data_IF_647799945790
#
_entry.id   IF_647799945790
#
_cell.length_a   1.000
_cell.length_b   1.000
_cell.length_c   1.000
_cell.angle_alpha   90.00
_cell.angle_beta   90.00
_cell.angle_gamma   90.00
#
_symmetry.space_group_name_H-M   'P 1'
#
loop_
_entity.id
_entity.type
_entity.pdbx_description
1 polymer ?
#
# COMPACT_ATOMS: atom_id res chain seq x y z
N UNK A 1 23.27 -0.05 19.18
CA UNK A 1 22.70 -0.41 18.01
C UNK A 1 21.42 -0.36 17.61
N UNK A 2 20.35 0.39 18.60
CA UNK A 2 18.82 0.64 18.13
C UNK A 2 18.87 1.41 17.31
N UNK A 3 19.61 2.82 16.96
CA UNK A 3 19.27 3.80 16.54
C UNK A 3 19.96 4.07 15.25
N UNK A 4 20.49 2.93 14.49
CA UNK A 4 21.34 2.78 13.38
C UNK A 4 20.41 1.83 12.34
N UNK A 5 19.49 1.01 12.95
CA UNK A 5 18.22 0.39 12.19
C UNK A 5 17.11 1.38 12.07
N UNK A 6 16.55 1.91 13.16
CA UNK A 6 15.90 3.31 12.61
C UNK A 6 15.87 3.92 11.91
N UNK A 7 17.36 4.55 11.99
CA UNK A 7 17.90 5.28 10.83
C UNK A 7 18.20 4.72 9.19
N UNK A 8 17.90 4.07 9.45
CA UNK A 8 18.01 2.73 8.09
C UNK A 8 16.43 2.85 6.86
N UNK A 9 15.56 2.28 8.14
CA UNK A 9 14.48 2.62 7.48
C UNK A 9 13.56 3.94 7.00
N UNK A 10 14.41 4.82 7.41
CA UNK A 10 13.98 6.28 7.13
C UNK A 10 15.05 6.76 6.01
N UNK A 11 16.07 6.00 5.80
CA UNK A 11 16.79 6.62 4.98
C UNK A 11 16.67 5.74 3.60
N UNK A 12 15.82 4.60 3.73
CA UNK A 12 15.64 3.57 2.39
C UNK A 12 14.02 4.75 2.13
N UNK A 13 13.15 5.06 2.59
CA UNK A 13 11.87 5.76 2.30
C UNK A 13 12.39 7.01 1.29
N UNK A 14 13.25 8.14 2.09
CA UNK A 14 13.77 9.05 1.73
C UNK A 14 14.60 8.73 0.18
N UNK A 15 14.94 7.72 0.15
CA UNK A 15 15.50 7.25 -0.92
C UNK A 15 14.28 6.88 -2.07
N UNK A 16 13.48 6.05 -1.90
CA UNK A 16 12.48 5.74 -2.62
C UNK A 16 11.59 7.42 -3.02
N UNK A 17 11.33 8.05 -1.89
CA UNK A 17 10.77 9.34 -2.36
C UNK A 17 11.43 10.51 -3.67
N UNK A 18 12.94 10.44 -3.42
CA UNK A 18 13.67 10.73 -4.04
C UNK A 18 14.22 10.70 -5.27
N UNK A 19 13.96 9.00 -5.62
CA UNK A 19 13.78 7.96 -6.72
C UNK A 19 12.49 8.46 -8.02
N UNK A 20 11.06 8.65 -6.60
CA UNK A 20 9.81 8.86 -7.16
C UNK A 20 9.84 10.00 -8.34
N UNK A 21 10.42 11.26 -7.21
CA UNK A 21 10.64 12.70 -7.57
C UNK A 21 11.00 12.77 -8.85
N UNK A 22 12.29 11.72 -9.46
CA UNK A 22 13.09 11.78 -10.21
C UNK A 22 12.21 11.47 -11.53
N UNK A 23 11.94 10.15 -11.23
CA UNK A 23 10.86 9.60 -12.44
C UNK A 23 9.47 10.72 -12.84
N UNK A 24 8.68 10.91 -11.84
CA UNK A 24 7.94 11.65 -11.99
C UNK A 24 8.14 13.23 -13.09
N UNK A 25 9.49 13.81 -12.93
CA UNK A 25 9.87 14.87 -12.99
C UNK A 25 10.21 14.52 -14.81
N UNK A 26 11.39 13.07 -14.96
CA UNK A 26 11.20 13.00 -16.08
C UNK A 26 9.56 12.55 -17.03
N UNK A 27 8.65 12.08 -16.76
CA UNK A 27 7.73 11.71 -16.94
C UNK A 27 6.54 13.12 -17.48
N UNK A 28 7.06 13.98 -16.63
CA UNK A 28 5.94 15.62 -17.00
C UNK A 28 6.47 15.96 -18.15
N UNK A 29 8.27 15.68 -18.68
CA UNK A 29 8.83 16.47 -19.61
C UNK A 29 8.47 15.78 -20.66
N UNK A 30 8.28 14.14 -20.47
CA UNK A 30 7.23 13.21 -21.62
C UNK A 30 6.00 13.15 -21.65
N UNK A 31 5.53 14.07 -21.48
CA UNK A 31 4.04 14.15 -21.00
C UNK A 31 3.38 12.97 -20.82
N UNK A 32 3.70 12.18 -20.28
CA UNK A 32 3.41 10.54 -19.20
C UNK A 32 3.44 10.78 -18.34
N UNK A 33 2.33 11.66 -17.85
CA UNK A 33 1.81 11.82 -15.78
C UNK A 33 1.58 11.05 -15.56
N UNK A 34 0.50 10.05 -16.33
CA UNK A 34 -0.23 9.16 -15.59
C UNK A 34 0.48 7.59 -16.07
N UNK A 35 1.61 7.25 -16.38
CA UNK A 35 1.51 5.95 -16.24
C UNK A 35 1.48 5.14 -15.19
N UNK A 36 1.23 3.73 -15.48
CA UNK A 36 1.09 2.69 -14.39
C UNK A 36 1.74 2.32 -13.25
N UNK A 37 3.44 2.88 -14.02
CA UNK A 37 4.52 2.70 -13.23
C UNK A 37 4.77 3.80 -12.33
N UNK A 38 4.36 4.73 -12.42
CA UNK A 38 4.26 5.87 -11.19
C UNK A 38 3.14 5.66 -10.33
N UNK A 39 1.76 5.07 -10.60
CA UNK A 39 0.95 5.38 -9.78
C UNK A 39 1.21 3.59 -8.84
N UNK A 40 1.35 2.84 -9.28
CA UNK A 40 2.53 1.66 -8.64
C UNK A 40 3.23 2.50 -7.48
N UNK A 41 4.53 2.83 -7.91
CA UNK A 41 5.82 3.50 -7.46
C UNK A 41 4.54 4.49 -6.02
N UNK A 42 4.01 4.69 -6.29
CA UNK A 42 3.27 5.67 -5.32
C UNK A 42 2.69 4.93 -4.24
N UNK A 43 2.06 3.96 -4.58
CA UNK A 43 0.77 3.01 -3.83
C UNK A 43 1.97 2.74 -2.89
N UNK A 44 3.14 2.27 -3.40
CA UNK A 44 4.46 1.19 -2.60
C UNK A 44 4.68 2.07 -1.36
N UNK A 45 5.36 3.26 -1.78
CA UNK A 45 5.49 4.48 -1.15
C UNK A 45 4.67 4.79 0.35
N UNK A 46 3.53 4.84 -0.15
CA UNK A 46 2.40 5.42 1.06
C UNK A 46 2.00 3.88 1.45
N UNK A 47 2.20 2.51 1.39
CA UNK A 47 2.18 1.61 2.07
C UNK A 47 3.59 1.07 2.81
N UNK A 48 4.44 1.41 2.32
CA UNK A 48 5.73 1.69 3.09
C UNK A 48 5.83 2.14 4.54
N UNK A 49 5.16 3.75 3.92
CA UNK A 49 5.66 4.77 5.07
C UNK A 49 4.52 4.45 6.30
N UNK A 50 3.12 3.98 5.41
CA UNK A 50 2.24 3.77 6.87
C UNK A 50 2.44 2.46 7.75
N UNK A 51 3.68 1.62 7.22
CA UNK A 51 4.24 0.46 7.78
C UNK A 51 4.92 0.78 8.56
N UNK A 52 6.04 1.67 8.20
CA UNK A 52 7.26 2.68 9.36
C UNK A 52 6.30 3.51 10.02
N UNK A 53 5.84 4.29 9.75
CA UNK A 53 4.85 4.64 10.67
C UNK A 53 4.44 4.34 12.10
N UNK A 54 3.53 2.96 11.55
CA UNK A 54 2.24 1.82 12.43
C UNK A 54 3.44 1.37 13.74
N UNK A 55 4.64 0.84 13.16
CA UNK A 55 5.58 -0.03 13.52
C UNK A 55 6.97 0.51 14.33
N UNK A 56 7.06 1.99 13.81
CA UNK A 56 8.18 2.65 14.22
C UNK A 56 9.63 1.62 14.25
N UNK A 57 9.29 0.69 13.46
CA UNK A 57 10.50 -0.88 13.57
C UNK A 57 10.83 -1.26 15.19
N UNK A 58 9.49 -0.88 15.77
CA UNK A 58 10.11 -1.94 17.19
C UNK A 58 9.58 -3.51 16.69
N UNK A 59 10.70 -4.33 16.42
CA UNK A 59 9.52 -5.89 16.47
C UNK A 59 9.54 -6.32 17.61
N UNK A 60 10.04 -5.78 18.78
CA UNK A 60 9.53 -6.10 19.95
C UNK A 60 8.41 -5.29 20.29
N UNK A 61 7.42 -4.06 20.14
CA UNK A 61 6.29 -3.98 19.62
C UNK A 61 5.01 -4.94 19.13
N UNK A 62 5.74 -5.49 18.01
CA UNK A 62 5.06 -6.31 17.59
C UNK A 62 4.78 -7.58 17.87
N UNK A 63 5.83 -8.10 18.45
CA UNK A 63 6.15 -9.40 18.94
C UNK A 63 4.90 -9.45 20.43
N UNK A 64 4.96 -8.54 21.30
CA UNK A 64 3.90 -8.32 22.14
C UNK A 64 2.55 -9.06 21.63
N UNK A 65 1.91 -9.39 23.18
CA UNK A 65 0.52 -9.61 23.07
C UNK A 65 -0.45 -9.00 21.92
N UNK A 66 -0.49 -7.40 22.88
CA UNK A 66 -0.71 -6.64 22.02
C UNK A 66 -0.56 -6.01 20.67
N UNK A 67 1.08 -6.33 19.90
CA UNK A 67 0.91 -6.35 19.08
C UNK A 67 0.44 -7.65 18.22
N UNK A 68 0.74 -8.95 18.24
CA UNK A 68 -0.01 -9.45 17.71
C UNK A 68 -1.31 -9.63 17.70
N UNK A 69 -2.09 -9.32 18.68
CA UNK A 69 -3.77 -8.91 18.64
C UNK A 69 -3.98 -7.86 17.46
N UNK A 70 -3.58 -6.79 17.79
CA UNK A 70 -3.60 -5.79 16.40
C UNK A 70 -3.38 -6.24 15.02
N UNK A 71 -2.06 -7.22 14.62
CA UNK A 71 -1.69 -7.73 13.35
C UNK A 71 -2.81 -8.59 13.07
N UNK A 72 -3.12 -9.14 14.25
CA UNK A 72 -4.45 -10.25 13.09
C UNK A 72 -5.70 -10.23 13.06
N UNK A 73 -6.17 -8.86 13.84
CA UNK A 73 -7.03 -8.42 14.24
C UNK A 73 -7.18 -7.21 12.44
N UNK A 74 -5.88 -6.87 12.30
CA UNK A 74 -5.97 -5.94 11.15
C UNK A 74 -5.90 -6.90 9.94
N UNK A 75 -5.66 -7.76 9.79
CA UNK A 75 -4.98 -8.93 8.49
C UNK A 75 -6.56 -9.63 8.21
N UNK A 76 -7.23 -9.76 9.22
CA UNK A 76 -8.71 -10.86 9.09
C UNK A 76 -9.75 -9.51 8.37
N UNK A 77 -9.57 -7.90 9.18
CA UNK A 77 -10.56 -7.04 8.25
C UNK A 77 -10.34 -6.75 7.02
N UNK A 78 -8.64 -6.34 6.79
CA UNK A 78 -8.14 -6.01 5.70
C UNK A 78 -9.03 -7.03 4.49
N UNK A 79 -8.34 -7.95 4.80
CA UNK A 79 -8.86 -9.31 3.85
C UNK A 79 -10.04 -9.27 3.50
N UNK A 80 -11.09 -9.11 4.70
CA UNK A 80 -12.84 -9.01 4.32
C UNK A 80 -13.15 -7.82 3.54
N UNK A 81 -12.32 -6.58 3.75
CA UNK A 81 -12.36 -5.42 2.95
C UNK A 81 -11.55 -5.38 1.04
N UNK A 82 -10.64 -6.23 1.15
CA UNK A 82 -10.35 -6.80 0.13
C UNK A 82 -10.86 -7.61 -0.86
N UNK A 83 -11.43 -8.76 0.18
CA UNK A 83 -12.75 -9.32 -0.78
C UNK A 83 -13.69 -8.94 -1.53
N UNK A 84 -14.54 -7.72 -0.37
CA UNK A 84 -15.52 -6.81 -0.68
C UNK A 84 -15.16 -5.80 -1.99
N UNK A 85 -13.74 -5.16 -2.02
CA UNK A 85 -13.34 -4.24 -3.12
C UNK A 85 -13.02 -5.74 -4.21
N UNK A 86 -12.62 -6.21 -4.42
CA UNK A 86 -12.23 -6.94 -5.56
C UNK A 86 -13.57 -7.42 -5.97
N UNK A 87 -14.53 -7.65 -5.10
CA UNK A 87 -16.33 -8.33 -5.57
C UNK A 87 -16.64 -7.01 -6.28
N UNK A 88 -16.24 -5.33 -5.54
CA UNK A 88 -16.86 -4.89 -6.72
C UNK A 88 -16.44 -4.16 -7.62
N UNK A 89 -15.39 -3.93 -7.53
CA UNK A 89 -14.27 -3.92 -8.99
C UNK A 89 -14.91 -5.23 -10.47
N UNK A 90 -15.04 -6.22 -9.38
CA UNK A 90 -15.46 -7.38 -10.93
C UNK A 90 -16.78 -6.91 -11.14
N UNK A 91 -17.98 -6.45 -10.40
CA UNK A 91 -18.85 -5.68 -10.78
C UNK A 91 -18.97 -5.03 -12.02
N UNK A 92 -18.35 -3.70 -11.90
CA UNK A 92 -17.64 -2.64 -12.14
C UNK A 92 -17.47 -2.91 -13.72
N UNK A 93 -16.21 -4.29 -13.97
CA UNK A 93 -15.83 -4.92 -14.91
C UNK A 93 -16.58 -5.17 -16.00
N UNK A 94 -17.91 -6.04 -15.31
CA UNK A 94 -18.60 -6.79 -16.38
C UNK A 94 -19.90 -5.57 -16.53
N UNK A 95 -19.77 -4.50 -15.84
CA UNK A 95 -21.34 -3.44 -15.73
C UNK A 95 -20.70 -2.81 -17.03
N UNK A 96 -19.19 -2.34 -17.74
CA UNK A 96 -18.18 -0.99 -18.29
C UNK A 96 -17.79 -2.41 -19.35
N UNK A 97 -17.38 -3.43 -19.36
CA UNK A 97 -16.42 -4.03 -20.57
C UNK A 97 -16.98 -5.23 -21.02
N UNK A 98 -18.56 -5.29 -20.64
CA UNK A 98 -19.94 -6.02 -21.07
C UNK A 98 -19.59 -6.71 -22.67
N UNK A 99 -18.49 -6.44 -23.52
CA UNK A 99 -17.90 -6.48 -24.96
C UNK A 99 -17.17 -6.47 -25.18
N UNK A 100 -16.00 -6.94 -24.77
CA UNK A 100 -14.86 -7.34 -24.91
C UNK A 100 -14.66 -8.27 -23.60
N UNK A 101 -13.64 -9.67 -24.16
CA UNK A 101 -14.08 -10.69 -22.80
C UNK A 101 -12.33 -10.92 -22.45
N UNK A 102 -11.95 -9.53 -22.53
CA UNK A 102 -10.54 -9.55 -22.23
C UNK A 102 -10.78 -8.58 -20.58
N UNK A 103 -11.14 -9.23 -19.59
CA UNK A 103 -10.73 -8.91 -18.28
C UNK A 103 -9.41 -7.53 -18.05
N UNK A 104 -10.23 -6.32 -18.42
CA UNK A 104 -9.05 -5.35 -18.96
C UNK A 104 -8.08 -5.29 -17.48
N UNK A 105 -6.85 -5.28 -18.13
CA UNK A 105 -5.44 -5.03 -17.53
C UNK A 105 -5.49 -4.03 -16.70
N UNK A 106 -6.25 -3.30 -16.48
CA UNK A 106 -6.49 -1.99 -15.78
C UNK A 106 -7.21 -2.28 -14.39
N UNK A 107 -8.05 -3.25 -14.51
CA UNK A 107 -9.01 -3.55 -13.46
C UNK A 107 -7.89 -4.69 -12.18
N UNK A 108 -7.42 -5.53 -12.52
CA UNK A 108 -6.26 -6.30 -12.10
C UNK A 108 -5.07 -5.50 -12.01
N UNK A 109 -4.69 -4.46 -12.23
CA UNK A 109 -3.69 -3.58 -11.62
C UNK A 109 -4.69 -2.72 -10.64
N UNK A 110 -5.77 -2.08 -10.84
CA UNK A 110 -6.45 -1.26 -9.37
C UNK A 110 -6.95 -2.26 -8.31
N UNK A 111 -6.87 -3.84 -8.59
CA UNK A 111 -7.21 -4.62 -7.33
C UNK A 111 -6.23 -4.63 -6.79
N UNK A 112 -4.72 -4.90 -7.70
CA UNK A 112 -3.55 -5.30 -7.03
C UNK A 112 -2.89 -4.02 -5.95
N UNK A 113 -3.22 -2.65 -6.64
CA UNK A 113 -3.01 -1.33 -5.60
C UNK A 113 -3.64 -1.44 -4.63
N UNK A 114 -4.91 -2.03 -4.97
CA UNK A 114 -5.83 -1.81 -3.48
C UNK A 114 -5.30 -2.50 -2.39
N UNK A 115 -4.78 -3.89 -2.73
CA UNK A 115 -4.31 -4.99 -1.91
C UNK A 115 -3.09 -4.74 -1.13
N UNK A 116 -2.09 -3.48 -2.13
CA UNK A 116 -0.86 -3.25 -0.97
C UNK A 116 -1.09 -2.31 0.17
N UNK A 117 -2.36 -1.58 -0.06
CA UNK A 117 -2.90 -0.04 0.55
C UNK A 117 -3.26 -0.47 1.82
N UNK A 118 -4.34 -1.60 1.73
CA UNK A 118 -5.48 -1.56 2.67
C UNK A 118 -4.77 -2.35 4.07
N UNK A 119 -3.98 -3.26 3.86
CA UNK A 119 -3.66 -4.06 5.37
C UNK A 119 -2.40 -2.54 5.59
N UNK A 120 -1.76 -2.04 5.38
CA UNK A 120 -0.89 -1.27 6.10
C UNK A 120 -1.73 0.31 6.24
N UNK A 121 -2.48 0.39 5.70
CA UNK A 121 -3.48 1.88 6.16
C UNK A 121 -4.08 1.34 7.30
N UNK A 122 -4.98 -0.12 7.04
CA UNK A 122 -6.00 -0.69 8.18
C UNK A 122 -4.91 -0.95 9.60
N UNK A 123 -3.90 -1.01 9.80
CA UNK A 123 -3.12 -1.19 10.50
C UNK A 123 -2.78 0.02 11.12
N UNK A 124 -2.10 1.00 10.51
CA UNK A 124 -2.05 2.22 10.90
C UNK A 124 -3.13 2.81 12.21
N UNK A 125 -4.45 2.85 11.38
CA UNK A 125 -5.37 3.88 12.18
C UNK A 125 -5.66 2.62 13.28
N UNK A 126 -5.50 1.21 13.45
CA UNK A 126 -5.71 0.12 14.31
C UNK A 126 -4.74 0.54 15.29
N UNK A 127 -3.13 0.98 14.95
CA UNK A 127 -2.50 1.36 16.35
C UNK A 127 -2.80 2.71 17.19
N UNK A 128 -3.02 3.55 16.24
CA UNK A 128 -3.49 5.03 16.62
C UNK A 128 -4.53 4.63 17.84
N UNK A 129 -5.62 3.61 17.13
CA UNK A 129 -6.38 3.35 18.69
C UNK A 129 -5.93 2.93 19.93
N UNK A 130 -5.24 2.16 20.16
CA UNK A 130 -4.83 1.00 21.01
C UNK A 130 -3.71 1.67 21.69
N UNK A 131 -2.69 3.10 20.98
CA UNK A 131 -2.34 3.44 21.90
C UNK A 131 -2.41 4.70 22.71
#
# INVERSE_FOLDING_TARGET
MKKTFYVQGWILLCIAVIVFIIVTWTDVQTGNFLSKGNLLMLVILLGGGLQLFTWRNDERAKKDEMGKHIVYRSSLLSYRILVVALFALWLIDRHLYNRTNEFGNEMLFTGFCISLIILPAYQFILSKRYR
#
